data_IF_536892232655
#
_entry.id   IF_536892232655
#
_cell.length_a   1.000
_cell.length_b   1.000
_cell.length_c   1.000
_cell.angle_alpha   90.00
_cell.angle_beta   90.00
_cell.angle_gamma   90.00
#
_symmetry.space_group_name_H-M   'P 1'
#
loop_
_entity.id
_entity.type
_entity.pdbx_description
1 polymer ?
#
# COMPACT_ATOMS: atom_id res chain seq x y z
N UNK A 1 -22.74 10.00 1.26
CA UNK A 1 -22.06 9.03 1.94
C UNK A 1 -21.39 9.60 2.83
N UNK A 2 -20.73 9.01 3.74
CA UNK A 2 -19.71 8.87 4.87
C UNK A 2 -18.70 9.39 4.35
N UNK A 3 -17.68 10.50 5.00
CA UNK A 3 -16.91 10.96 4.29
C UNK A 3 -15.24 9.52 4.82
N UNK A 4 -14.65 9.04 3.49
CA UNK A 4 -13.73 8.31 4.00
C UNK A 4 -12.29 8.67 4.08
N UNK A 5 -11.91 8.06 5.37
CA UNK A 5 -10.03 8.46 5.64
C UNK A 5 -9.41 7.57 5.17
N UNK A 6 -8.02 8.75 4.73
CA UNK A 6 -7.12 7.25 4.37
C UNK A 6 -6.11 7.25 5.38
N UNK A 7 -5.80 6.41 6.03
CA UNK A 7 -4.58 5.49 7.11
C UNK A 7 -3.86 4.94 6.58
N UNK A 8 -2.45 4.97 7.09
CA UNK A 8 -1.57 4.21 6.91
C UNK A 8 -1.49 3.03 8.20
N UNK A 9 -1.21 1.84 8.19
CA UNK A 9 -1.09 0.60 9.17
C UNK A 9 0.36 0.81 9.72
N UNK A 10 0.69 1.34 10.73
CA UNK A 10 2.36 1.04 11.24
C UNK A 10 2.65 0.80 12.56
N UNK A 11 2.77 0.17 13.13
CA UNK A 11 3.30 -0.86 14.40
C UNK A 11 1.91 -1.14 15.32
N UNK A 12 1.24 -1.44 14.38
CA UNK A 12 -0.26 -1.36 15.52
C UNK A 12 -1.16 -0.54 15.39
N UNK A 13 -0.69 0.54 14.67
CA UNK A 13 -1.57 1.85 14.48
C UNK A 13 -2.11 2.63 13.03
N UNK A 14 -3.31 2.49 13.10
CA UNK A 14 -3.69 3.53 11.44
C UNK A 14 -3.46 4.58 12.54
N UNK A 15 -2.33 5.40 10.94
CA UNK A 15 -2.14 6.90 11.12
C UNK A 15 -2.98 7.69 10.16
N UNK A 16 -3.68 8.64 10.05
CA UNK A 16 -4.57 9.48 9.34
C UNK A 16 -3.31 10.15 8.33
N UNK A 17 -3.37 10.02 7.24
CA UNK A 17 -2.63 10.93 6.09
C UNK A 17 -3.17 12.53 6.48
N UNK A 18 -4.65 12.54 6.78
CA UNK A 18 -5.33 14.00 7.07
C UNK A 18 -5.99 14.22 8.32
N UNK A 19 -5.86 15.22 8.54
CA UNK A 19 -6.33 15.61 10.30
C UNK A 19 -7.88 15.28 9.68
N UNK A 20 -8.23 15.03 10.63
CA UNK A 20 -10.02 14.99 11.05
C UNK A 20 -10.51 14.65 12.41
N UNK A 21 -11.41 15.80 12.62
CA UNK A 21 -12.11 16.29 13.83
C UNK A 21 -12.57 15.13 14.12
N UNK A 22 -12.13 13.80 14.18
CA UNK A 22 -13.40 12.91 15.27
C UNK A 22 -13.01 13.11 16.66
N UNK A 23 -14.22 13.29 17.31
CA UNK A 23 -14.28 12.62 19.22
C UNK A 23 -13.55 11.49 19.51
N UNK A 24 -13.23 11.95 20.75
CA UNK A 24 -12.50 10.76 20.88
C UNK A 24 -13.77 9.60 21.77
N UNK A 25 -13.14 8.35 21.51
CA UNK A 25 -13.92 7.06 21.70
C UNK A 25 -15.86 7.21 20.88
N UNK A 26 -14.93 7.87 19.43
CA UNK A 26 -16.03 7.66 18.01
C UNK A 26 -15.86 5.98 17.68
N UNK A 27 -16.64 5.78 17.45
CA UNK A 27 -16.62 4.16 17.08
C UNK A 27 -16.51 4.56 15.14
N UNK A 28 -15.43 4.05 14.64
CA UNK A 28 -15.44 3.77 12.94
C UNK A 28 -15.11 2.52 12.52
N UNK A 29 -15.40 2.28 11.54
CA UNK A 29 -15.22 0.95 10.36
C UNK A 29 -14.53 1.16 9.85
N UNK A 30 -13.52 0.20 9.57
CA UNK A 30 -12.29 -0.10 9.13
C UNK A 30 -12.25 -0.78 7.78
N UNK A 31 -11.74 -0.49 6.66
CA UNK A 31 -11.88 -1.13 5.43
C UNK A 31 -10.47 -1.27 5.42
N UNK A 32 -10.08 -2.12 4.85
CA UNK A 32 -8.48 -2.53 4.76
C UNK A 32 -8.68 -2.77 2.74
N UNK A 33 -8.25 -2.14 2.76
CA UNK A 33 -7.97 -2.47 1.04
C UNK A 33 -6.58 -2.65 0.55
N UNK A 34 -6.27 -4.23 0.57
CA UNK A 34 -5.53 -4.92 -0.57
C UNK A 34 -4.92 -3.90 -1.49
N UNK A 35 -3.77 -3.76 -1.44
CA UNK A 35 -3.02 -2.82 -2.11
C UNK A 35 -3.23 -3.89 -3.70
N UNK A 36 -3.57 -4.04 -4.60
CA UNK A 36 -3.80 -4.17 -6.24
C UNK A 36 -2.37 -3.67 -6.39
N UNK A 37 -1.05 -4.09 -5.94
CA UNK A 37 -0.32 -2.96 -7.12
C UNK A 37 0.24 -4.41 -7.78
N UNK A 38 -0.72 -4.49 -8.76
CA UNK A 38 -0.46 -5.26 -10.33
C UNK A 38 0.65 -4.18 -10.55
N UNK A 39 2.14 -5.03 -10.12
CA UNK A 39 3.11 -4.00 -11.50
C UNK A 39 2.62 -4.06 -12.68
N UNK A 40 3.01 -2.97 -13.08
CA UNK A 40 3.00 -3.05 -15.02
C UNK A 40 3.79 -4.23 -15.75
N UNK A 41 3.04 -4.86 -16.88
CA UNK A 41 3.86 -6.17 -16.97
C UNK A 41 4.81 -5.46 -18.27
N UNK A 42 6.15 -5.84 -18.08
CA UNK A 42 7.39 -5.67 -18.36
C UNK A 42 7.19 -6.57 -20.02
N UNK A 43 7.10 -5.63 -20.79
CA UNK A 43 6.12 -5.73 -22.37
C UNK A 43 7.56 -6.34 -23.15
N UNK A 44 9.02 -6.42 -23.12
CA UNK A 44 10.14 -6.23 -23.63
C UNK A 44 11.25 -6.93 -22.68
N UNK A 45 11.80 -7.74 -23.92
CA UNK A 45 12.46 -9.27 -23.41
C UNK A 45 13.88 -9.14 -23.00
N UNK A 46 14.14 -7.64 -23.35
CA UNK A 46 15.69 -7.05 -22.30
C UNK A 46 15.83 -6.74 -21.15
N UNK A 47 14.15 -5.83 -20.95
CA UNK A 47 14.01 -5.73 -19.49
C UNK A 47 13.70 -6.64 -18.73
N UNK A 48 12.94 -7.97 -19.41
CA UNK A 48 12.78 -8.80 -18.64
C UNK A 48 13.97 -9.59 -17.90
N UNK A 49 15.13 -9.77 -19.10
CA UNK A 49 16.22 -10.43 -19.02
C UNK A 49 17.09 -9.82 -17.86
N UNK A 50 16.98 -8.81 -17.96
CA UNK A 50 17.80 -7.51 -16.97
C UNK A 50 17.49 -7.09 -15.64
N UNK A 51 15.86 -7.31 -15.28
CA UNK A 51 14.63 -7.74 -14.22
C UNK A 51 15.50 -8.77 -13.49
N UNK A 52 15.45 -10.34 -14.30
CA UNK A 52 15.67 -11.55 -13.91
C UNK A 52 16.76 -11.40 -13.57
N UNK A 53 17.87 -11.24 -13.70
CA UNK A 53 19.44 -10.71 -13.35
C UNK A 53 19.71 -9.93 -12.12
N UNK A 54 18.91 -8.69 -11.96
CA UNK A 54 18.99 -8.10 -10.49
C UNK A 54 18.12 -8.85 -9.50
N UNK A 55 17.74 -9.37 -9.75
CA UNK A 55 16.36 -10.15 -9.17
C UNK A 55 17.58 -11.40 -8.16
N UNK A 56 18.43 -12.13 -9.06
CA UNK A 56 18.87 -13.11 -8.70
C UNK A 56 19.79 -12.53 -7.73
N UNK A 57 20.66 -11.80 -8.13
CA UNK A 57 21.81 -10.96 -7.83
C UNK A 57 21.75 -10.50 -6.28
N UNK A 58 20.00 -10.53 -6.08
CA UNK A 58 19.57 -9.87 -4.34
C UNK A 58 19.54 -11.12 -3.68
N UNK A 59 19.09 -11.84 -4.17
CA UNK A 59 19.14 -13.41 -3.43
C UNK A 59 20.19 -13.88 -2.30
N UNK A 60 21.77 -13.74 -3.43
CA UNK A 60 22.94 -14.18 -2.86
C UNK A 60 23.69 -13.47 -1.60
#
# INVERSE_FOLDING_TARGET
MPPTLKAVYRNGTFILETACNLPEGSEVELLIQSSSVVSPPISDVESKQRFLKSLISRMQ
#
